data_IF_252523429254
#
_entry.id   IF_252523429254
#
_cell.length_a   1.000
_cell.length_b   1.000
_cell.length_c   1.000
_cell.angle_alpha   90.00
_cell.angle_beta   90.00
_cell.angle_gamma   90.00
#
_symmetry.space_group_name_H-M   'P 1'
#
loop_
_entity.id
_entity.type
_entity.pdbx_description
1 polymer ?
#
# COMPACT_ATOMS: atom_id res chain seq x y z
N UNK A 1 -2.27 28.13 44.26
CA UNK A 1 -2.44 26.82 43.85
C UNK A 1 -1.98 26.12 42.71
N UNK A 2 -1.40 24.64 42.76
CA UNK A 2 -1.21 23.77 41.33
C UNK A 2 -2.13 24.20 40.50
N UNK A 3 -1.69 24.27 39.42
CA UNK A 3 -2.80 23.73 37.83
C UNK A 3 -3.35 22.31 37.87
N UNK A 4 -4.19 22.35 37.26
CA UNK A 4 -4.40 20.37 37.08
C UNK A 4 -3.19 19.89 35.91
N UNK A 5 -2.89 20.96 35.39
CA UNK A 5 -2.00 20.73 34.26
C UNK A 5 -0.45 20.55 35.03
N UNK A 6 -0.20 21.18 35.91
CA UNK A 6 1.02 20.93 37.21
C UNK A 6 1.27 19.81 37.95
N UNK A 7 -0.22 19.25 38.36
CA UNK A 7 -0.19 18.09 39.05
C UNK A 7 -0.49 16.98 37.94
N UNK A 8 -0.90 17.06 36.91
CA UNK A 8 -0.50 16.00 35.60
C UNK A 8 1.03 16.00 35.08
N UNK A 9 1.33 17.01 35.23
CA UNK A 9 3.39 16.91 34.68
C UNK A 9 4.08 16.13 36.29
N UNK A 10 3.65 16.29 37.52
CA UNK A 10 4.20 15.61 38.41
C UNK A 10 3.83 14.31 38.62
N UNK A 11 2.64 14.09 38.21
CA UNK A 11 2.13 12.64 38.68
C UNK A 11 2.79 11.87 37.21
N UNK A 12 3.17 12.40 35.51
CA UNK A 12 3.95 11.89 35.09
C UNK A 12 5.23 11.90 34.93
N UNK A 13 6.23 12.62 35.77
CA UNK A 13 7.28 13.05 36.40
C UNK A 13 7.58 11.57 37.08
N UNK A 14 6.98 11.66 38.03
CA UNK A 14 6.78 10.39 39.14
C UNK A 14 6.81 9.33 39.00
N UNK A 15 5.92 8.89 37.76
CA UNK A 15 5.33 7.90 37.15
C UNK A 15 6.92 7.20 36.40
N UNK A 16 7.05 8.12 35.48
CA UNK A 16 8.62 8.29 34.57
C UNK A 16 9.60 7.39 35.45
N UNK A 17 10.18 8.53 36.64
CA UNK A 17 11.09 7.78 37.47
C UNK A 17 10.75 6.44 38.06
N UNK A 18 9.50 6.25 38.54
CA UNK A 18 9.53 4.79 39.29
C UNK A 18 9.56 3.45 38.49
N UNK A 19 9.67 4.03 36.94
CA UNK A 19 9.62 3.38 35.98
C UNK A 19 11.13 3.04 35.54
N UNK A 20 11.81 3.80 35.51
CA UNK A 20 13.40 4.13 34.93
C UNK A 20 14.19 3.41 35.94
N UNK A 21 13.78 4.02 37.23
CA UNK A 21 14.73 2.50 38.02
C UNK A 21 14.76 0.87 38.26
N UNK A 22 13.53 0.68 38.05
CA UNK A 22 12.79 -1.15 37.44
C UNK A 22 13.62 -1.18 36.30
N UNK A 23 13.58 -0.76 35.26
CA UNK A 23 14.32 -0.79 33.58
C UNK A 23 16.00 -0.53 33.27
N UNK A 24 16.34 0.71 34.08
CA UNK A 24 17.51 1.34 33.63
C UNK A 24 17.92 1.57 35.12
N UNK A 25 18.13 0.91 35.94
CA UNK A 25 19.44 1.38 37.25
C UNK A 25 20.30 1.90 37.02
N UNK A 26 20.84 2.96 36.88
CA UNK A 26 21.71 4.13 36.82
C UNK A 26 22.31 4.65 37.78
N UNK A 27 23.20 4.25 38.28
CA UNK A 27 23.98 4.87 39.49
C UNK A 27 24.23 6.59 39.33
N UNK A 28 24.35 6.56 38.13
CA UNK A 28 24.50 8.80 38.07
C UNK A 28 23.98 9.52 36.33
N UNK A 29 22.23 8.25 37.03
CA UNK A 29 22.19 8.25 35.46
C UNK A 29 20.32 9.39 35.69
N UNK A 30 20.06 9.92 34.66
CA UNK A 30 19.01 11.05 34.66
C UNK A 30 17.62 10.28 34.31
N UNK A 31 16.35 10.42 35.44
CA UNK A 31 15.12 9.78 35.48
C UNK A 31 14.51 9.96 34.06
N UNK A 32 14.53 10.90 33.14
CA UNK A 32 14.59 10.93 31.65
C UNK A 32 14.61 9.96 31.12
N UNK A 33 15.67 8.98 31.23
CA UNK A 33 16.05 8.10 30.41
C UNK A 33 15.15 6.54 29.59
N UNK A 34 13.78 6.22 30.65
CA UNK A 34 12.72 5.40 30.89
C UNK A 34 12.21 5.35 29.61
N UNK A 35 12.91 3.87 29.02
CA UNK A 35 12.39 3.59 27.53
C UNK A 35 10.93 3.30 27.56
N UNK A 36 10.56 4.26 26.16
CA UNK A 36 9.49 4.65 25.25
C UNK A 36 9.02 4.10 24.22
N UNK A 37 9.16 2.63 23.98
CA UNK A 37 9.27 1.69 23.28
C UNK A 37 7.88 1.94 22.01
N UNK A 38 6.90 2.46 22.58
CA UNK A 38 5.56 3.26 21.63
C UNK A 38 5.75 4.54 21.13
N UNK A 39 6.79 5.55 21.80
CA UNK A 39 7.02 6.69 21.16
C UNK A 39 7.05 6.97 19.31
N UNK A 40 7.69 6.25 19.08
CA UNK A 40 8.00 6.05 17.86
C UNK A 40 7.07 5.74 16.65
N UNK A 41 5.44 4.63 17.52
CA UNK A 41 5.04 4.14 17.17
C UNK A 41 3.84 5.28 16.48
N UNK A 42 3.70 6.18 17.27
CA UNK A 42 2.33 7.25 16.62
C UNK A 42 2.77 8.28 15.77
N UNK A 43 4.06 8.77 15.35
CA UNK A 43 4.81 9.39 14.18
C UNK A 43 4.75 8.48 12.86
N UNK A 44 5.19 7.28 13.56
CA UNK A 44 5.36 6.57 12.58
C UNK A 44 4.39 6.09 11.95
N UNK A 45 3.37 5.75 12.63
CA UNK A 45 1.67 5.63 11.97
C UNK A 45 1.29 6.59 11.27
N UNK A 46 1.17 7.89 11.19
CA UNK A 46 0.90 8.81 10.87
C UNK A 46 1.72 8.97 9.38
N UNK A 47 2.97 9.06 9.36
CA UNK A 47 3.99 9.20 8.03
C UNK A 47 3.52 8.16 7.11
N UNK A 48 3.25 6.35 7.74
CA UNK A 48 3.07 5.26 7.12
C UNK A 48 1.17 5.69 6.02
N UNK A 49 0.67 6.14 7.05
CA UNK A 49 -1.05 6.47 6.28
C UNK A 49 -0.45 7.55 4.83
N UNK A 50 0.09 8.82 5.42
CA UNK A 50 0.69 9.46 4.06
C UNK A 50 1.19 8.55 3.12
N UNK A 51 2.41 7.98 3.34
CA UNK A 51 2.59 7.44 2.28
C UNK A 51 1.82 6.45 1.50
N UNK A 52 0.77 5.76 2.14
CA UNK A 52 -0.18 5.06 1.76
C UNK A 52 -1.33 5.80 0.80
N UNK A 53 -1.19 7.08 1.39
CA UNK A 53 -1.87 7.96 0.40
C UNK A 53 -1.96 8.49 -0.90
N UNK A 54 -0.47 8.98 -0.64
CA UNK A 54 0.43 9.41 -1.61
C UNK A 54 0.69 8.74 -3.04
N UNK A 55 1.16 7.11 -2.39
CA UNK A 55 1.04 6.03 -3.74
C UNK A 55 -0.33 5.59 -4.04
N UNK A 56 -1.92 6.22 -3.26
CA UNK A 56 -3.16 5.62 -3.36
C UNK A 56 -3.39 6.34 -4.48
N UNK A 57 -2.83 8.21 -4.58
CA UNK A 57 -3.30 9.29 -5.35
C UNK A 57 -2.51 8.84 -6.56
N UNK A 58 -1.22 8.61 -6.24
CA UNK A 58 -0.20 8.56 -7.73
C UNK A 58 -0.75 6.79 -8.62
N UNK A 59 -1.24 5.65 -8.13
CA UNK A 59 -2.07 4.90 -8.82
C UNK A 59 -3.24 5.46 -9.61
N UNK A 60 -3.97 6.57 -8.95
CA UNK A 60 -5.51 6.78 -9.93
C UNK A 60 -4.70 7.69 -10.88
N UNK A 61 -4.40 8.78 -10.51
CA UNK A 61 -3.56 9.91 -11.48
C UNK A 61 -2.64 9.20 -12.64
N UNK A 62 -2.29 8.19 -12.28
CA UNK A 62 -1.05 7.46 -13.42
C UNK A 62 -1.52 5.89 -13.62
N UNK A 63 -2.86 5.49 -14.49
CA UNK A 63 -3.35 4.27 -14.45
C UNK A 63 -2.58 3.39 -15.42
N UNK A 64 -1.81 2.03 -15.12
CA UNK A 64 -0.96 1.54 -16.03
C UNK A 64 -2.07 1.69 -17.38
N UNK A 65 -3.54 0.75 -17.17
CA UNK A 65 -4.21 0.49 -18.23
C UNK A 65 -5.60 0.92 -18.23
N UNK A 66 -5.88 1.56 -19.73
CA UNK A 66 -6.93 2.08 -20.09
C UNK A 66 -8.35 1.41 -19.02
N UNK A 67 -9.38 2.42 -19.08
CA UNK A 67 -10.84 1.54 -18.70
C UNK A 67 -11.27 0.55 -19.52
N UNK A 68 -11.71 -0.45 -18.66
CA UNK A 68 -12.01 -1.77 -19.40
C UNK A 68 -11.06 -2.50 -19.94
N UNK A 69 -10.04 -2.34 -20.04
CA UNK A 69 -8.50 -3.12 -20.83
C UNK A 69 -9.13 -4.82 -20.67
N UNK A 70 -9.84 -5.01 -18.97
CA UNK A 70 -10.12 -6.08 -18.72
C UNK A 70 -11.40 -6.89 -19.22
N UNK A 71 -12.19 -6.21 -20.38
CA UNK A 71 -13.64 -6.24 -20.89
C UNK A 71 -13.23 -8.36 -21.99
N UNK A 72 -14.01 -9.30 -21.34
CA UNK A 72 -14.01 -10.27 -22.36
C UNK A 72 -14.00 -10.07 -23.63
N UNK A 73 -13.10 -10.94 -24.55
CA UNK A 73 -13.13 -11.12 -25.54
C UNK A 73 -12.92 -9.40 -26.54
N UNK A 74 -12.46 -8.35 -25.53
CA UNK A 74 -12.47 -6.74 -27.16
C UNK A 74 -11.10 -6.48 -26.77
N UNK A 75 -10.31 -6.71 -26.06
CA UNK A 75 -8.72 -6.23 -26.46
C UNK A 75 -8.03 -7.07 -26.37
N UNK A 76 -6.45 -6.85 -27.20
CA UNK A 76 -5.74 -7.28 -27.63
C UNK A 76 -4.43 -6.99 -26.25
N UNK A 77 -3.92 -7.81 -25.42
CA UNK A 77 -3.10 -7.02 -24.12
C UNK A 77 -1.88 -7.76 -24.68
N UNK A 78 -1.02 -6.59 -24.87
CA UNK A 78 0.59 -6.92 -25.03
C UNK A 78 1.06 -6.35 -23.37
N UNK A 79 2.09 -7.36 -23.27
CA UNK A 79 2.74 -7.13 -22.11
C UNK A 79 3.89 -6.32 -22.87
N UNK A 80 4.22 -4.85 -22.26
CA UNK A 80 5.65 -4.23 -22.85
C UNK A 80 6.74 -4.67 -22.48
N UNK A 81 7.11 -5.78 -21.73
CA UNK A 81 8.30 -6.15 -21.01
C UNK A 81 8.76 -7.53 -21.68
N UNK A 82 7.87 -8.23 -21.93
CA UNK A 82 7.88 -9.73 -22.64
C UNK A 82 7.11 -9.59 -23.99
N UNK A 83 6.82 -8.85 -24.65
CA UNK A 83 5.61 -8.67 -25.74
C UNK A 83 4.65 -9.83 -26.07
N UNK A 84 4.64 -10.59 -24.75
CA UNK A 84 3.83 -11.67 -24.64
C UNK A 84 2.70 -10.75 -25.29
N UNK A 85 1.48 -11.79 -25.74
CA UNK A 85 -0.11 -11.41 -26.29
C UNK A 85 -0.73 -12.03 -25.31
N UNK A 86 -1.80 -11.68 -24.92
CA UNK A 86 -2.87 -11.93 -24.09
C UNK A 86 -4.46 -11.51 -24.67
N UNK A 87 -5.02 -11.88 -24.46
CA UNK A 87 -6.73 -12.24 -24.91
C UNK A 87 -7.55 -12.60 -23.18
N UNK A 88 -8.37 -11.52 -22.91
CA UNK A 88 -9.20 -11.96 -21.76
C UNK A 88 -10.31 -12.77 -21.89
N UNK A 89 -10.60 -13.91 -21.77
CA UNK A 89 -11.37 -15.17 -21.84
C UNK A 89 -12.60 -15.32 -20.29
N UNK A 90 -13.21 -15.37 -20.74
CA UNK A 90 -14.30 -16.78 -19.75
C UNK A 90 -13.87 -17.89 -19.47
N UNK A 91 -13.09 -18.31 -18.55
CA UNK A 91 -13.39 -19.59 -18.39
C UNK A 91 -13.78 -20.15 -17.24
N UNK A 92 -14.37 -20.82 -16.78
CA UNK A 92 -15.59 -21.77 -15.59
C UNK A 92 -16.07 -20.36 -15.10
N UNK A 93 -17.03 -19.40 -15.94
CA UNK A 93 -17.00 -18.78 -15.63
C UNK A 93 -16.94 -17.47 -14.36
N UNK A 94 -15.23 -17.99 -14.55
CA UNK A 94 -14.28 -16.50 -14.23
C UNK A 94 -13.90 -15.82 -15.36
N UNK A 95 -13.17 -14.39 -15.06
CA UNK A 95 -12.41 -13.62 -16.61
C UNK A 95 -11.14 -13.83 -16.24
N UNK A 96 -10.32 -14.62 -17.12
CA UNK A 96 -9.29 -15.19 -16.94
C UNK A 96 -8.58 -14.38 -18.53
N UNK A 97 -6.99 -14.02 -18.22
CA UNK A 97 -5.83 -13.51 -18.98
C UNK A 97 -5.77 -15.09 -19.89
N UNK A 98 -5.88 -15.08 -21.07
CA UNK A 98 -4.86 -16.34 -21.38
C UNK A 98 -4.08 -15.92 -22.58
N UNK A 99 -2.79 -16.47 -22.89
CA UNK A 99 -1.75 -16.31 -23.62
C UNK A 99 -1.92 -16.76 -24.54
N UNK A 100 -1.82 -15.77 -26.21
CA UNK A 100 -1.63 -16.45 -27.55
C UNK A 100 -0.53 -16.45 -27.86
N UNK A 101 -0.23 -17.43 -28.76
CA UNK A 101 0.87 -17.46 -29.62
C UNK A 101 0.96 -16.43 -30.76
N UNK A 102 0.01 -15.40 -31.26
CA UNK A 102 0.12 -14.73 -32.60
C UNK A 102 -1.10 -14.15 -32.72
N UNK A 103 -1.05 -12.80 -33.22
CA UNK A 103 -2.09 -11.53 -33.38
C UNK A 103 -3.46 -12.32 -34.27
N UNK A 104 -3.50 -13.06 -34.99
CA UNK A 104 -4.39 -13.55 -35.63
C UNK A 104 -5.39 -14.54 -34.98
N UNK A 105 -4.85 -15.67 -33.94
CA UNK A 105 -5.22 -16.27 -33.12
C UNK A 105 -6.34 -15.27 -31.98
N UNK A 106 -5.36 -14.29 -31.42
CA UNK A 106 -5.58 -13.33 -30.72
C UNK A 106 -7.33 -12.68 -31.41
N UNK A 107 -6.92 -11.86 -32.41
CA UNK A 107 -8.33 -11.24 -33.50
C UNK A 107 -9.47 -12.41 -33.50
N UNK A 108 -9.33 -13.80 -33.95
CA UNK A 108 -9.97 -15.06 -33.62
C UNK A 108 -10.65 -14.97 -32.65
N UNK A 109 -10.69 -14.63 -31.41
CA UNK A 109 -10.62 -14.94 -29.70
C UNK A 109 -11.50 -13.89 -29.59
N UNK A 110 -11.54 -12.38 -30.32
CA UNK A 110 -12.71 -11.18 -29.79
C UNK A 110 -13.70 -11.41 -30.51
N UNK A 111 -15.11 -10.98 -29.71
CA UNK A 111 -16.35 -10.51 -30.79
C UNK A 111 -15.81 -10.10 -31.74
N UNK A 112 -16.73 -10.28 -32.94
CA UNK A 112 -16.98 -9.06 -34.47
C UNK A 112 -16.98 -8.10 -33.41
N UNK A 113 -16.40 -6.91 -34.84
CA UNK A 113 -15.93 -5.77 -34.63
C UNK A 113 -14.94 -5.11 -33.63
N UNK A 114 -14.70 -5.95 -32.82
CA UNK A 114 -13.50 -5.85 -31.94
C UNK A 114 -11.67 -5.79 -31.95
N UNK A 115 -11.16 -5.50 -31.41
CA UNK A 115 -9.61 -5.40 -31.96
C UNK A 115 -8.68 -4.74 -31.35
N UNK A 116 -8.98 -3.57 -30.80
CA UNK A 116 -8.36 -2.69 -30.44
C UNK A 116 -6.98 -3.09 -29.35
N UNK A 117 -5.63 -2.61 -29.57
CA UNK A 117 -4.38 -3.34 -28.94
C UNK A 117 -4.24 -2.70 -27.95
N UNK A 118 -3.65 -3.22 -26.62
CA UNK A 118 -4.02 -2.70 -25.29
C UNK A 118 -2.56 -2.85 -24.67
N UNK A 119 -1.31 -1.91 -24.64
CA UNK A 119 0.02 -2.31 -24.22
C UNK A 119 -0.55 -1.68 -22.31
N UNK A 120 0.58 -2.51 -22.03
CA UNK A 120 0.29 -2.41 -20.53
C UNK A 120 1.98 -3.41 -20.06
#
# INVERSE_FOLDING_TARGET
MASRRDELNAYTFAKRRLIAQFLQPNPTGSEEGAPKPLRAVLPGAIIAVVVLAVFGAWGMFKPVAPQKWDAPKEHVIIASKSTTRYVVLETDGKKQLHPVLNMASAKLLLAPDKGTVVNV
#
